data_IF_979012341148
#
_entry.id   IF_979012341148
#
_cell.length_a   1.000
_cell.length_b   1.000
_cell.length_c   1.000
_cell.angle_alpha   90.00
_cell.angle_beta   90.00
_cell.angle_gamma   90.00
#
_symmetry.space_group_name_H-M   'P 1'
#
loop_
_entity.id
_entity.type
_entity.pdbx_description
1 polymer ?
#
# COMPACT_ATOMS: atom_id res chain seq x y z
N UNK A 1 -25.84 -11.68 -16.31
CA UNK A 1 -26.14 -9.99 -15.86
C UNK A 1 -25.55 -9.70 -14.45
N UNK A 2 -24.00 -9.41 -14.07
CA UNK A 2 -24.80 -8.70 -12.86
C UNK A 2 -26.09 -7.90 -12.17
N UNK A 3 -26.65 -7.98 -11.19
CA UNK A 3 -27.74 -7.08 -11.07
C UNK A 3 -26.86 -5.84 -10.67
N UNK A 4 -27.65 -4.26 -10.79
CA UNK A 4 -26.82 -3.47 -10.51
C UNK A 4 -26.58 -3.28 -9.05
N UNK A 5 -26.98 -4.11 -8.12
CA UNK A 5 -26.61 -4.06 -6.71
C UNK A 5 -24.97 -4.94 -6.55
N UNK A 6 -25.00 -5.58 -7.36
CA UNK A 6 -23.98 -6.41 -7.15
C UNK A 6 -22.52 -5.56 -7.78
N UNK A 7 -23.32 -4.83 -8.75
CA UNK A 7 -21.84 -4.13 -8.94
C UNK A 7 -21.56 -2.85 -7.76
N UNK A 8 -22.75 -2.38 -7.47
CA UNK A 8 -22.96 -1.24 -6.33
C UNK A 8 -21.93 -1.94 -5.22
N UNK A 9 -21.91 -2.85 -4.57
CA UNK A 9 -22.25 -3.65 -3.62
C UNK A 9 -20.16 -3.79 -3.57
N UNK A 10 -19.60 -4.39 -5.16
CA UNK A 10 -18.87 -4.81 -5.13
C UNK A 10 -17.60 -2.62 -5.22
N UNK A 11 -18.21 -2.05 -6.05
CA UNK A 11 -17.65 -0.84 -5.75
C UNK A 11 -17.22 -0.22 -4.16
N UNK A 12 -18.37 -0.17 -3.25
CA UNK A 12 -18.49 0.12 -2.05
C UNK A 12 -17.76 -1.15 -1.51
N UNK A 13 -17.50 -1.93 -1.30
CA UNK A 13 -16.37 -2.74 -0.96
C UNK A 13 -14.78 -2.39 -1.05
N UNK A 14 -15.02 -2.06 -2.63
CA UNK A 14 -13.56 -1.25 -2.98
C UNK A 14 -13.01 -0.35 -2.71
N UNK A 15 -14.41 0.88 -2.33
CA UNK A 15 -13.59 1.99 -1.40
C UNK A 15 -13.71 1.60 0.21
N UNK A 16 -14.46 0.63 0.52
CA UNK A 16 -13.81 0.07 2.22
C UNK A 16 -12.63 -0.34 2.43
N UNK A 17 -12.19 -1.07 1.21
CA UNK A 17 -10.80 -2.02 1.27
C UNK A 17 -9.71 -0.93 1.15
N UNK A 18 -9.96 0.15 0.05
CA UNK A 18 -8.82 1.26 -0.53
C UNK A 18 -8.71 2.03 0.71
N UNK A 19 -10.37 2.78 1.40
CA UNK A 19 -10.08 3.60 2.87
C UNK A 19 -9.26 2.97 3.95
N UNK A 20 -9.22 1.44 4.34
CA UNK A 20 -8.61 1.17 5.09
C UNK A 20 -7.03 1.06 4.71
N UNK A 21 -6.96 0.62 3.69
CA UNK A 21 -5.35 0.50 2.98
C UNK A 21 -4.50 1.81 3.14
N UNK A 22 -5.50 2.80 3.19
CA UNK A 22 -4.87 4.85 2.93
C UNK A 22 -4.89 4.95 4.21
N UNK A 23 -5.77 4.47 5.39
CA UNK A 23 -5.72 4.81 6.60
C UNK A 23 -4.48 4.61 7.48
N UNK A 24 -3.91 3.27 7.30
CA UNK A 24 -3.24 2.44 7.48
C UNK A 24 -1.57 2.80 7.02
N UNK A 25 -1.75 3.22 5.71
CA UNK A 25 -0.18 3.80 5.26
C UNK A 25 -0.25 5.17 5.35
N UNK A 26 -1.22 6.14 5.61
CA UNK A 26 -1.00 7.35 6.15
C UNK A 26 -0.41 7.71 7.40
N UNK A 27 -0.93 5.97 8.17
CA UNK A 27 -1.12 6.35 9.85
C UNK A 27 1.12 5.60 9.73
N UNK A 28 1.55 4.96 8.83
CA UNK A 28 2.58 4.19 8.74
C UNK A 28 3.84 5.27 8.46
N UNK A 29 3.13 6.06 7.07
CA UNK A 29 4.40 7.13 6.41
C UNK A 29 4.54 8.17 7.54
N UNK A 30 2.80 8.27 8.16
CA UNK A 30 2.92 9.79 8.96
C UNK A 30 3.74 10.03 10.41
N UNK A 31 3.62 8.37 10.99
CA UNK A 31 4.25 8.35 12.05
C UNK A 31 5.85 8.61 11.79
N UNK A 32 6.76 7.74 10.19
CA UNK A 32 7.94 7.64 10.43
C UNK A 32 8.47 9.20 9.47
N UNK A 33 7.27 10.00 9.49
CA UNK A 33 7.88 11.94 8.86
C UNK A 33 7.83 12.25 10.70
N UNK A 34 6.93 12.07 10.86
CA UNK A 34 7.14 12.80 12.69
C UNK A 34 8.35 12.23 13.66
N UNK A 35 8.80 11.17 12.83
CA UNK A 35 9.69 10.49 13.90
C UNK A 35 9.13 10.22 15.18
N UNK A 36 7.91 9.50 15.30
CA UNK A 36 7.52 8.70 16.96
C UNK A 36 8.44 7.76 17.36
N UNK A 37 8.77 7.75 18.23
CA UNK A 37 9.84 6.87 18.78
C UNK A 37 9.74 5.51 18.79
N UNK A 38 8.75 4.80 19.35
CA UNK A 38 8.36 3.56 19.00
C UNK A 38 9.41 2.85 17.14
N UNK A 39 8.19 3.93 16.44
CA UNK A 39 8.53 3.60 15.23
C UNK A 39 10.38 3.72 14.48
N UNK A 40 10.43 4.86 14.52
CA UNK A 40 12.14 4.99 14.55
C UNK A 40 13.15 3.88 15.21
N UNK A 41 12.76 3.58 16.53
CA UNK A 41 13.23 2.04 16.85
C UNK A 41 13.06 0.95 15.88
N UNK A 42 11.93 0.74 15.94
CA UNK A 42 11.61 -0.44 14.80
C UNK A 42 12.64 0.04 13.86
N UNK A 43 12.56 1.26 12.90
CA UNK A 43 13.23 1.45 11.96
C UNK A 43 14.89 1.04 12.20
N UNK A 44 15.58 1.39 13.38
CA UNK A 44 16.86 1.22 13.50
C UNK A 44 17.78 -0.31 13.42
N UNK A 45 15.91 -1.08 14.59
CA UNK A 45 16.30 -2.62 14.43
C UNK A 45 17.13 -3.03 13.06
N UNK A 46 16.08 -2.30 11.72
CA UNK A 46 16.21 -2.92 10.98
C UNK A 46 17.74 -2.33 9.47
N UNK A 47 18.46 -1.77 10.19
CA UNK A 47 19.09 -1.01 9.66
C UNK A 47 18.87 0.30 9.36
N UNK A 48 17.99 1.36 9.57
CA UNK A 48 17.27 2.52 8.85
C UNK A 48 17.79 3.50 9.84
N UNK A 49 18.36 4.49 9.43
CA UNK A 49 18.62 5.72 10.28
C UNK A 49 16.59 6.39 10.07
N UNK A 50 16.60 7.42 11.43
CA UNK A 50 16.12 8.08 11.74
C UNK A 50 15.73 9.12 9.80
N UNK A 51 17.17 9.79 9.60
CA UNK A 51 16.40 10.58 8.39
C UNK A 51 16.15 9.57 7.38
N UNK A 52 16.99 8.33 7.54
CA UNK A 52 16.06 7.57 6.23
C UNK A 52 14.42 7.26 6.35
N UNK A 53 14.24 6.85 7.71
CA UNK A 53 12.81 6.77 8.21
C UNK A 53 11.68 7.93 7.24
N UNK A 54 12.37 9.32 7.69
CA UNK A 54 11.59 10.56 7.18
C UNK A 54 11.47 10.31 5.56
N UNK A 55 12.74 10.15 4.24
CA UNK A 55 12.17 9.79 3.18
C UNK A 55 11.53 8.72 2.77
N UNK A 56 11.97 7.30 3.86
CA UNK A 56 10.94 6.57 3.11
C UNK A 56 9.38 6.72 3.74
N UNK A 57 9.03 7.44 5.08
CA UNK A 57 7.94 7.63 5.05
C UNK A 57 7.05 9.06 4.13
N UNK A 58 8.10 9.78 3.59
CA UNK A 58 7.53 10.92 2.52
C UNK A 58 7.27 10.03 1.65
N UNK A 59 8.33 9.57 0.49
CA UNK A 59 7.79 8.45 -0.31
C UNK A 59 6.51 7.19 -0.38
N UNK A 60 6.26 7.24 0.65
CA UNK A 60 5.22 6.16 1.23
C UNK A 60 3.87 7.18 1.25
N UNK A 61 3.63 8.14 1.47
CA UNK A 61 2.74 9.28 1.94
C UNK A 61 2.39 9.91 0.38
N UNK A 62 3.22 10.38 -0.72
CA UNK A 62 3.24 10.12 -1.83
C UNK A 62 2.26 9.34 -2.36
N UNK A 63 3.24 7.89 -2.76
CA UNK A 63 2.48 6.78 -3.17
C UNK A 63 0.90 6.85 -2.44
N UNK A 64 0.67 6.77 -1.72
CA UNK A 64 -0.77 6.56 -1.01
C UNK A 64 -1.24 7.84 -1.57
N UNK A 65 -1.12 8.49 -1.68
CA UNK A 65 -1.76 10.05 -2.67
C UNK A 65 -2.53 9.46 -4.03
N UNK A 66 -1.15 9.26 -5.01
CA UNK A 66 -1.21 8.86 -6.36
C UNK A 66 -2.35 7.37 -5.83
N UNK A 67 -2.13 6.62 -5.00
CA UNK A 67 -3.35 5.27 -4.96
C UNK A 67 -4.96 5.85 -4.93
N UNK A 68 -4.63 7.15 -3.90
CA UNK A 68 -6.31 7.57 -3.75
C UNK A 68 -6.85 8.54 -4.96
N UNK A 69 -6.11 9.07 -5.75
CA UNK A 69 -6.74 9.72 -6.53
C UNK A 69 -7.33 8.43 -8.32
N UNK A 70 -8.53 8.11 -8.22
CA UNK A 70 -8.76 7.61 -9.09
C UNK A 70 -8.34 7.77 -10.62
N UNK A 71 -7.59 8.97 -10.90
CA UNK A 71 -7.20 9.26 -11.86
C UNK A 71 -5.53 8.48 -12.18
N UNK A 72 -4.67 8.74 -10.98
CA UNK A 72 -3.33 7.90 -10.46
C UNK A 72 -3.38 6.70 -9.57
N UNK A 73 -4.59 6.54 -9.55
CA UNK A 73 -4.78 4.96 -9.17
C UNK A 73 -3.98 3.61 -9.59
N UNK A 74 -3.45 3.55 -10.63
CA UNK A 74 -2.68 2.19 -11.23
C UNK A 74 -1.31 2.69 -11.41
N UNK A 75 -0.88 4.08 -10.93
CA UNK A 75 0.73 4.20 -11.14
C UNK A 75 0.82 4.26 -9.65
N UNK A 76 -0.29 4.70 -8.67
CA UNK A 76 -0.16 4.09 -7.20
C UNK A 76 -0.04 3.52 -6.91
N UNK A 77 -0.58 2.27 -7.40
CA UNK A 77 -0.16 0.72 -6.78
C UNK A 77 0.77 0.19 -7.77
N UNK A 78 1.09 0.69 -8.50
CA UNK A 78 2.39 0.37 -8.98
C UNK A 78 3.45 0.72 -8.09
N UNK A 79 3.63 2.03 -7.75
CA UNK A 79 4.67 2.49 -7.15
C UNK A 79 4.78 1.69 -5.42
N UNK A 80 3.18 1.63 -4.64
CA UNK A 80 3.30 0.89 -3.47
C UNK A 80 3.84 -0.48 -3.62
N UNK A 81 3.40 -1.23 -4.95
CA UNK A 81 4.26 -2.69 -4.94
C UNK A 81 5.64 -2.60 -4.72
N UNK A 82 6.18 -1.78 -5.59
CA UNK A 82 7.82 -1.67 -5.85
C UNK A 82 7.66 -0.81 -4.08
N UNK A 83 7.67 -0.20 -3.62
CA UNK A 83 7.62 0.13 -2.26
C UNK A 83 7.62 -1.22 -1.34
N UNK A 84 6.82 -1.55 -1.49
CA UNK A 84 6.30 -2.62 -0.27
C UNK A 84 7.01 -3.67 -0.37
N UNK A 85 7.29 -4.30 -1.91
CA UNK A 85 8.73 -4.82 -2.04
C UNK A 85 10.05 -4.88 -1.72
N UNK A 86 10.46 -3.35 -1.37
CA UNK A 86 11.66 -3.05 -1.01
C UNK A 86 11.71 -3.61 0.51
N UNK A 87 10.59 -2.92 0.92
CA UNK A 87 10.21 -3.39 2.89
C UNK A 87 10.35 -4.67 2.54
N UNK A 88 9.38 -5.52 1.80
CA UNK A 88 10.22 -7.23 2.59
C UNK A 88 11.30 -7.73 2.04
N UNK A 89 12.06 -6.70 0.74
CA UNK A 89 13.56 -7.16 1.15
C UNK A 89 14.21 -7.01 1.77
N UNK A 90 14.11 -5.20 2.73
CA UNK A 90 14.54 -4.72 3.94
C UNK A 90 14.06 -5.55 5.10
N UNK A 91 13.44 -6.38 5.11
CA UNK A 91 12.83 -7.25 6.26
C UNK A 91 13.36 -8.40 6.33
N UNK A 92 13.71 -9.25 4.71
CA UNK A 92 14.36 -10.62 4.96
C UNK A 92 15.98 -10.11 5.35
N UNK A 93 16.55 -9.02 4.53
CA UNK A 93 17.88 -9.03 4.82
C UNK A 93 18.43 -8.41 6.37
N UNK A 94 17.34 -7.78 7.03
CA UNK A 94 17.68 -7.62 8.76
C UNK A 94 16.78 -8.61 9.73
N UNK A 95 16.78 -10.49 8.70
CA UNK A 95 16.49 -11.43 9.37
C UNK A 95 14.45 -11.47 10.30
N UNK A 96 13.82 -10.08 9.87
CA UNK A 96 12.88 -10.32 10.69
C UNK A 96 11.48 -11.56 10.37
N UNK A 97 11.11 -11.83 11.35
CA UNK A 97 10.01 -12.47 11.10
C UNK A 97 9.15 -12.80 10.33
N UNK A 98 8.49 -13.76 9.85
CA UNK A 98 7.54 -14.10 8.70
C UNK A 98 6.48 -12.80 8.85
N UNK A 99 5.65 -12.79 10.38
CA UNK A 99 4.89 -11.82 10.11
C UNK A 99 4.94 -10.44 9.57
N UNK A 100 5.84 -9.65 9.26
CA UNK A 100 6.49 -8.14 9.25
C UNK A 100 6.85 -8.98 7.59
N UNK A 101 7.06 -10.06 6.90
CA UNK A 101 6.92 -10.20 5.38
C UNK A 101 5.34 -10.02 4.98
N UNK A 102 5.07 -11.24 5.82
CA UNK A 102 3.94 -11.55 5.09
C UNK A 102 2.39 -10.20 5.49
N UNK A 103 3.15 -9.56 6.54
CA UNK A 103 2.27 -8.03 6.61
C UNK A 103 2.67 -7.32 4.99
N UNK A 104 3.46 -7.14 5.12
CA UNK A 104 3.70 -5.97 3.77
C UNK A 104 3.33 -6.90 2.76
N UNK A 105 3.19 -7.97 2.53
CA UNK A 105 2.92 -8.73 1.00
C UNK A 105 1.14 -8.77 0.75
N UNK A 106 0.41 -8.47 2.67
CA UNK A 106 -0.87 -8.72 2.53
C UNK A 106 -0.98 -7.30 2.06
N UNK A 107 -0.46 -6.47 2.48
CA UNK A 107 -0.94 -5.19 2.64
C UNK A 107 -1.05 -4.77 0.82
N UNK A 108 -0.15 -4.88 -0.13
CA UNK A 108 0.04 -4.76 -0.95
C UNK A 108 -1.03 -5.95 -1.69
N UNK A 109 -1.80 -6.74 -1.44
CA UNK A 109 -2.87 -7.73 -1.80
C UNK A 109 -3.62 -7.19 -1.76
N UNK A 110 -4.32 -6.32 -0.33
CA UNK A 110 -5.16 -5.64 -0.32
C UNK A 110 -5.26 -3.89 -1.08
N UNK A 111 -4.06 -3.61 -1.20
CA UNK A 111 -4.11 -2.53 -2.61
C UNK A 111 -4.56 -2.86 -3.61
N UNK A 112 -4.30 -3.84 -3.96
CA UNK A 112 -4.94 -4.48 -6.06
C UNK A 112 -6.05 -4.48 -5.68
N UNK A 113 -6.33 -5.43 -4.49
CA UNK A 113 -7.81 -5.64 -4.30
C UNK A 113 -8.40 -4.84 -4.60
N UNK A 114 -8.46 -3.55 -3.61
CA UNK A 114 -9.47 -2.48 -3.52
C UNK A 114 -9.60 -1.82 -4.63
N UNK A 115 -8.18 -2.00 -5.50
CA UNK A 115 -8.29 -0.87 -7.18
C UNK A 115 -9.16 -1.65 -7.39
N UNK A 116 -9.05 -2.94 -7.95
CA UNK A 116 -9.83 -4.03 -8.81
C UNK A 116 -11.49 -4.32 -8.50
N UNK A 117 -11.57 -3.68 -7.15
CA UNK A 117 -13.37 -3.98 -7.00
C UNK A 117 -13.90 -2.51 -7.07
N UNK A 118 -12.98 -1.40 -6.75
CA UNK A 118 -13.63 -0.28 -7.61
C UNK A 118 -13.51 0.25 -8.79
N UNK A 119 -12.64 -0.12 -9.32
CA UNK A 119 -12.87 -0.18 -11.22
C UNK A 119 -12.12 -1.57 -11.61
N UNK A 120 -13.50 -2.30 -11.97
CA UNK A 120 -13.08 -3.55 -12.41
C UNK A 120 -12.58 -3.34 -14.00
N UNK A 121 -13.18 -2.51 -14.16
CA UNK A 121 -11.78 -2.32 -16.15
C UNK A 121 -10.39 -2.28 -16.36
N UNK A 122 -10.21 -2.52 -14.93
CA UNK A 122 -8.49 -2.14 -14.76
C UNK A 122 -8.38 -3.39 -15.33
N UNK A 123 -8.63 -4.24 -14.39
CA UNK A 123 -8.19 -5.92 -14.62
C UNK A 123 -8.26 -6.12 -15.63
N UNK A 124 -9.53 -5.87 -16.46
CA UNK A 124 -9.72 -5.93 -18.01
C UNK A 124 -8.20 -5.27 -19.12
N UNK A 125 -8.33 -4.14 -18.25
CA UNK A 125 -7.12 -3.22 -19.41
C UNK A 125 -5.76 -4.13 -19.23
N UNK A 126 -5.24 -4.35 -17.50
CA UNK A 126 -4.08 -4.90 -17.71
C UNK A 126 -3.99 -6.12 -18.22
N UNK A 127 -4.35 -6.99 -17.94
CA UNK A 127 -4.52 -8.44 -18.21
C UNK A 127 -5.07 -9.00 -19.58
N UNK A 128 -5.91 -7.66 -20.59
CA UNK A 128 -6.21 -8.64 -22.04
C UNK A 128 -5.96 -7.32 -23.17
N UNK A 129 -5.28 -6.63 -22.78
CA UNK A 129 -4.73 -5.29 -23.75
C UNK A 129 -3.72 -5.48 -24.68
N UNK A 130 -3.47 -6.66 -25.32
CA UNK A 130 -3.02 -6.58 -26.44
C UNK A 130 -2.71 -5.91 -27.37
#
# INVERSE_FOLDING_TARGET
MPTETSSSSMFWAGWTVTGMVILFLIFDGGTKVLKVAPVIEACERIGLTANMAVGIGSVLLVCTGLYAIPQTAVIGSILLTAFLGGAVATHVRAGSGAFEIGFAIGICGLAWLGLVLRDPRIMWTILFRQ
#
